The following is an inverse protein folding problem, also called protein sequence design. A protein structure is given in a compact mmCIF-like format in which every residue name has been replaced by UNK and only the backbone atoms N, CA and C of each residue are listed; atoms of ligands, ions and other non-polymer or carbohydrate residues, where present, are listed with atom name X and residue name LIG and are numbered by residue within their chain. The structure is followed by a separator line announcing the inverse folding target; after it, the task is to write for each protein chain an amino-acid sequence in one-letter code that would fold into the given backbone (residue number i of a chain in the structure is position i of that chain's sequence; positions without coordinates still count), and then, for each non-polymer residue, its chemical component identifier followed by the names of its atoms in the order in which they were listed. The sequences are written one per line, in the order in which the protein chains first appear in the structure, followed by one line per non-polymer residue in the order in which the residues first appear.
data_IF_195010832219
#
_entry.id   IF_195010832219
#
_cell.length_a   1.000
_cell.length_b   1.000
_cell.length_c   1.000
_cell.angle_alpha   90.00
_cell.angle_beta   90.00
_cell.angle_gamma   90.00
#
_symmetry.space_group_name_H-M   'P 1'
#
loop_
_entity.id
_entity.type
_entity.pdbx_description
1 polymer ?
#
# COMPACT_ATOMS: atom_id res chain seq x y z
N UNK A 1 -11.04 -22.80 -0.47
CA UNK A 1 -12.12 -23.05 -1.07
C UNK A 1 -11.55 -24.04 -1.87
N UNK A 2 -10.75 -23.73 -2.95
CA UNK A 2 -10.08 -24.98 -3.70
C UNK A 2 -9.36 -25.52 -3.68
N UNK A 3 -8.56 -25.41 -2.55
CA UNK A 3 -7.74 -26.43 -1.99
C UNK A 3 -8.62 -27.54 -1.02
N UNK A 4 -9.38 -27.24 -0.59
CA UNK A 4 -10.54 -27.89 0.25
C UNK A 4 -11.28 -28.55 -0.72
N UNK A 5 -11.60 -28.47 -1.62
CA UNK A 5 -12.35 -29.08 -3.11
C UNK A 5 -11.51 -30.32 -3.66
N UNK A 6 -10.12 -29.56 -3.76
CA UNK A 6 -9.07 -30.58 -4.64
C UNK A 6 -8.85 -31.83 -3.67
N UNK A 7 -8.40 -32.07 -2.20
CA UNK A 7 -8.12 -32.94 -1.43
C UNK A 7 -9.70 -33.84 -1.01
N UNK A 8 -10.78 -33.53 -1.34
CA UNK A 8 -11.92 -34.21 -0.95
C UNK A 8 -13.01 -34.76 -2.22
N UNK A 9 -12.43 -34.37 -3.16
CA UNK A 9 -12.68 -34.56 -4.98
C UNK A 9 -13.16 -36.20 -4.64
N UNK A 10 -12.06 -36.98 -4.46
CA UNK A 10 -12.29 -38.24 -4.50
C UNK A 10 -13.22 -39.03 -3.45
N UNK A 11 -13.27 -38.20 -2.66
CA UNK A 11 -14.46 -38.89 -1.85
C UNK A 11 -15.51 -38.72 -2.43
N UNK A 12 -16.02 -36.96 -2.79
CA UNK A 12 -16.89 -36.95 -3.12
C UNK A 12 -17.86 -38.19 -4.45
N UNK A 13 -16.40 -38.11 -5.38
CA UNK A 13 -16.97 -38.83 -6.73
C UNK A 13 -17.21 -40.53 -6.06
N UNK A 14 -17.33 -41.28 -4.68
CA UNK A 14 -17.18 -41.80 -4.40
C UNK A 14 -19.17 -42.45 -4.21
N UNK A 15 -19.41 -41.11 -4.09
CA UNK A 15 -20.98 -40.65 -4.03
C UNK A 15 -21.69 -40.74 -5.08
N UNK A 16 -22.71 -41.66 -5.25
CA UNK A 16 -23.22 -41.86 -6.42
C UNK A 16 -24.09 -40.79 -6.97
N UNK A 17 -24.86 -40.09 -5.77
CA UNK A 17 -25.84 -39.19 -5.84
C UNK A 17 -24.58 -37.77 -6.00
N UNK A 18 -23.73 -37.60 -5.97
CA UNK A 18 -23.18 -36.40 -5.99
C UNK A 18 -22.35 -36.21 -7.36
N UNK A 19 -22.64 -37.35 -8.48
CA UNK A 19 -21.68 -37.38 -9.34
C UNK A 19 -21.92 -35.87 -10.55
N UNK A 20 -23.29 -35.82 -10.50
CA UNK A 20 -23.92 -34.21 -11.45
C UNK A 20 -23.70 -33.19 -11.00
N UNK A 21 -22.77 -32.77 -9.14
CA UNK A 21 -22.65 -31.86 -9.03
C UNK A 21 -20.69 -31.68 -8.89
N UNK A 22 -20.12 -32.76 -9.40
CA UNK A 22 -18.85 -32.97 -9.09
C UNK A 22 -18.11 -32.22 -10.71
N UNK A 23 -17.41 -31.40 -10.68
CA UNK A 23 -16.37 -30.58 -11.96
C UNK A 23 -16.21 -31.76 -12.68
N UNK A 24 -16.49 -31.53 -14.22
CA UNK A 24 -16.06 -32.70 -15.27
C UNK A 24 -13.94 -32.69 -14.98
N UNK A 25 -13.86 -33.97 -15.44
CA UNK A 25 -12.00 -33.86 -14.96
C UNK A 25 -11.28 -32.51 -15.96
N UNK A 26 -12.28 -31.83 -17.10
CA UNK A 26 -11.30 -30.75 -17.94
C UNK A 26 -11.49 -29.71 -16.74
N UNK A 27 -12.35 -29.19 -15.86
CA UNK A 27 -12.70 -28.51 -15.18
C UNK A 27 -12.19 -28.54 -13.76
N UNK A 28 -11.87 -29.69 -13.17
CA UNK A 28 -10.86 -29.93 -12.11
C UNK A 28 -9.71 -29.79 -12.81
N UNK A 29 -9.03 -30.09 -13.88
CA UNK A 29 -7.80 -29.89 -14.24
C UNK A 29 -6.89 -28.52 -13.81
N UNK A 30 -8.31 -27.35 -14.59
CA UNK A 30 -8.22 -26.11 -14.58
C UNK A 30 -8.27 -25.49 -13.17
N UNK A 31 -8.92 -26.18 -11.92
CA UNK A 31 -9.08 -25.85 -10.63
C UNK A 31 -7.98 -26.15 -9.92
N UNK A 32 -7.23 -27.49 -10.11
CA UNK A 32 -5.13 -27.73 -9.91
C UNK A 32 -4.55 -26.72 -10.52
N UNK A 33 -4.64 -26.35 -11.32
CA UNK A 33 -3.93 -25.14 -11.83
C UNK A 33 -4.14 -24.15 -11.16
N UNK A 34 -5.11 -23.47 -11.10
CA UNK A 34 -5.42 -22.13 -10.37
C UNK A 34 -4.82 -22.42 -9.00
N UNK A 35 -5.51 -23.68 -8.37
CA UNK A 35 -4.71 -24.13 -6.80
C UNK A 35 -3.02 -23.93 -6.74
N UNK A 36 -2.55 -24.23 -7.92
CA UNK A 36 -0.79 -24.19 -8.43
C UNK A 36 -0.30 -22.56 -7.90
N UNK A 37 -1.05 -21.43 -8.92
CA UNK A 37 -1.43 -20.07 -9.52
C UNK A 37 -1.62 -19.29 -7.73
N UNK A 38 -2.77 -20.10 -6.84
CA UNK A 38 -2.93 -19.61 -5.80
C UNK A 38 -2.59 -19.95 -4.74
N UNK A 39 -1.78 -20.93 -4.32
CA UNK A 39 -0.13 -20.63 -3.71
C UNK A 39 0.81 -19.77 -3.85
N UNK A 40 1.20 -20.06 -4.94
CA UNK A 40 2.15 -19.07 -5.29
C UNK A 40 2.25 -17.44 -5.02
N UNK A 41 0.84 -16.86 -5.02
CA UNK A 41 0.11 -15.54 -4.73
C UNK A 41 0.13 -15.82 -3.06
N UNK A 42 0.00 -16.88 -2.38
CA UNK A 42 -0.08 -17.02 -0.82
C UNK A 42 1.26 -16.64 -0.17
N UNK A 43 2.25 -17.40 -0.90
CA UNK A 43 3.31 -17.08 -0.58
C UNK A 43 4.40 -15.45 -0.06
N UNK A 44 3.47 -14.87 -1.34
CA UNK A 44 3.60 -13.43 -1.31
C UNK A 44 2.59 -12.76 -0.28
N UNK A 45 2.17 -13.26 -0.18
CA UNK A 45 0.94 -12.19 0.98
C UNK A 45 1.93 -13.12 2.54
N UNK A 46 2.04 -14.20 2.74
CA UNK A 46 2.97 -14.18 3.77
C UNK A 46 3.68 -13.60 4.12
N UNK A 47 4.54 -13.41 2.88
CA UNK A 47 5.70 -12.92 3.56
C UNK A 47 5.51 -11.22 3.48
N UNK A 48 4.18 -10.51 2.65
CA UNK A 48 4.35 -9.20 3.33
C UNK A 48 3.65 -8.82 4.55
N UNK A 49 3.10 -10.44 5.42
CA UNK A 49 2.32 -9.92 6.46
C UNK A 49 3.61 -10.25 7.63
N UNK A 50 5.05 -10.52 7.30
CA UNK A 50 6.32 -10.60 8.10
C UNK A 50 6.30 -9.26 8.92
N UNK A 51 7.02 -9.93 10.22
CA UNK A 51 6.79 -8.23 11.37
C UNK A 51 8.40 -7.24 10.75
N UNK A 52 9.38 -8.08 9.82
CA UNK A 52 10.25 -7.27 9.84
C UNK A 52 10.43 -7.08 8.37
N UNK A 53 9.25 -6.92 7.20
CA UNK A 53 9.06 -6.39 6.14
C UNK A 53 9.87 -5.30 5.75
N UNK A 54 10.88 -4.61 4.48
CA UNK A 54 11.15 -3.76 4.48
C UNK A 54 10.21 -3.21 3.73
N UNK A 55 10.53 -1.81 3.41
CA UNK A 55 9.70 -0.90 1.82
C UNK A 55 10.13 -1.25 0.61
N UNK A 56 11.61 -2.12 0.38
CA UNK A 56 12.59 -2.55 -0.65
C UNK A 56 12.35 -4.10 -0.84
N UNK A 57 11.65 -4.98 0.13
CA UNK A 57 11.36 -6.52 0.14
C UNK A 57 9.86 -6.27 -0.58
N UNK A 58 9.04 -4.77 0.01
CA UNK A 58 7.37 -4.95 -0.43
C UNK A 58 7.82 -4.65 -1.99
N UNK A 59 8.67 -3.86 -2.32
CA UNK A 59 9.15 -3.94 -3.95
C UNK A 59 9.19 -4.70 -4.78
N UNK A 60 10.14 -5.43 -4.09
CA UNK A 60 10.83 -7.20 -5.13
C UNK A 60 9.62 -7.63 -5.07
N UNK A 61 9.01 -7.97 -4.16
CA UNK A 61 7.44 -8.85 -4.21
C UNK A 61 6.59 -8.32 -5.24
N UNK A 62 6.00 -7.30 -4.95
CA UNK A 62 5.91 -6.64 -6.19
C UNK A 62 6.04 -6.39 -7.58
N UNK A 63 7.57 -6.34 -7.58
CA UNK A 63 7.94 -6.53 -9.02
C UNK A 63 8.09 -7.80 -9.74
N UNK A 64 8.44 -8.93 -8.80
CA UNK A 64 7.82 -10.28 -9.14
C UNK A 64 6.62 -10.44 -9.51
N UNK A 65 5.66 -10.47 -8.35
CA UNK A 65 4.22 -10.27 -9.10
C UNK A 65 4.00 -9.75 -10.44
N UNK A 66 4.34 -8.45 -11.03
CA UNK A 66 3.80 -7.72 -11.66
C UNK A 66 4.82 -9.03 -13.33
N UNK A 67 6.28 -9.63 -13.14
CA UNK A 67 6.94 -10.22 -13.79
C UNK A 67 5.82 -11.38 -14.07
N UNK A 68 5.52 -12.03 -12.87
CA UNK A 68 4.73 -13.35 -13.21
C UNK A 68 3.07 -13.34 -13.87
N UNK A 69 2.60 -12.21 -13.31
CA UNK A 69 0.97 -11.70 -13.63
C UNK A 69 1.19 -10.38 -13.96
N UNK A 70 1.79 -9.79 -15.51
CA UNK A 70 1.58 -9.08 -16.41
C UNK A 70 0.03 -7.88 -15.55
N UNK A 71 -1.19 -8.74 -15.84
CA UNK A 71 -2.53 -8.12 -15.67
C UNK A 71 -2.10 -7.09 -14.28
N UNK A 72 -1.57 -7.41 -13.53
CA UNK A 72 -1.40 -6.51 -11.88
C UNK A 72 -0.82 -5.64 -12.36
N UNK A 73 0.29 -5.07 -13.10
CA UNK A 73 0.74 -3.92 -13.26
C UNK A 73 -0.21 -2.77 -13.29
N UNK A 74 -1.36 -2.57 -13.61
CA UNK A 74 -2.45 -1.52 -14.10
C UNK A 74 -2.72 -1.69 -11.94
N UNK A 75 -2.63 -1.99 -11.66
CA UNK A 75 -3.26 -2.73 -9.92
C UNK A 75 -2.01 -2.47 -9.13
N UNK A 76 -0.83 -1.77 -9.64
CA UNK A 76 0.54 -2.05 -8.90
C UNK A 76 1.39 -1.06 -9.08
N UNK A 77 0.78 -0.04 -10.65
CA UNK A 77 1.81 1.24 -10.57
C UNK A 77 1.41 2.01 -9.91
N UNK A 78 2.27 3.34 -9.54
CA UNK A 78 2.14 4.34 -8.68
C UNK A 78 0.80 5.50 -9.31
N UNK A 79 0.48 4.98 -10.57
CA UNK A 79 -0.66 5.71 -10.78
C UNK A 79 -2.15 4.82 -11.13
N UNK A 80 -2.36 3.90 -9.89
CA UNK A 80 -3.59 3.03 -10.33
C UNK A 80 -4.57 3.59 -9.53
N UNK A 81 -6.33 3.37 -9.56
CA UNK A 81 -6.98 3.76 -9.49
C UNK A 81 -7.41 4.02 -8.00
N UNK A 82 -6.66 3.43 -7.12
CA UNK A 82 -6.93 3.16 -5.89
C UNK A 82 -5.86 3.99 -5.28
N UNK A 83 -5.02 4.82 -5.84
CA UNK A 83 -4.31 5.63 -5.45
C UNK A 83 -4.47 6.64 -5.01
N UNK A 84 -5.00 7.53 -3.35
CA UNK A 84 -5.87 8.45 -3.09
C UNK A 84 -5.49 9.75 -3.10
N UNK A 85 -3.73 9.63 -3.38
CA UNK A 85 -3.04 11.00 -3.45
C UNK A 85 -1.91 11.11 -3.96
N UNK A 86 -1.69 10.83 -5.33
CA UNK A 86 -0.80 10.54 -6.22
C UNK A 86 0.19 11.58 -5.91
N UNK A 87 -0.06 13.00 -5.87
CA UNK A 87 0.71 13.69 -6.12
C UNK A 87 1.80 13.70 -4.50
N UNK A 88 0.82 13.44 -4.04
CA UNK A 88 1.43 13.04 -2.39
C UNK A 88 2.15 12.13 -1.92
N UNK A 89 1.45 11.29 -2.39
CA UNK A 89 2.78 10.01 -2.31
C UNK A 89 4.04 10.08 -3.19
N UNK A 90 3.73 10.34 -4.32
CA UNK A 90 5.19 10.93 -5.00
C UNK A 90 6.02 11.64 -4.59
N UNK A 91 5.48 12.38 -3.95
CA UNK A 91 6.34 13.89 -2.63
C UNK A 91 7.36 12.75 -1.89
N UNK A 92 6.33 11.65 -1.23
CA UNK A 92 7.21 10.86 0.15
C UNK A 92 8.10 9.96 -0.67
N UNK A 93 7.65 9.19 -2.01
CA UNK A 93 8.97 8.76 -2.25
C UNK A 93 10.15 9.63 -2.63
N UNK A 94 10.03 10.95 -3.36
CA UNK A 94 10.95 11.70 -3.55
C UNK A 94 12.04 11.76 -2.58
N UNK A 95 11.00 12.78 -1.17
CA UNK A 95 12.02 12.59 -0.26
C UNK A 95 12.34 11.97 0.59
N UNK A 96 11.92 10.44 0.51
CA UNK A 96 12.63 9.53 0.63
C UNK A 96 14.51 9.05 0.20
N UNK A 97 14.24 9.19 -1.63
CA UNK A 97 15.14 8.82 -1.86
C UNK A 97 16.13 10.12 -2.26
N UNK A 98 15.75 11.18 -1.34
CA UNK A 98 16.81 12.08 -1.80
C UNK A 98 16.37 13.56 -2.81
N UNK A 99 15.17 13.18 -3.90
CA UNK A 99 15.16 13.89 -5.01
C UNK A 99 14.37 15.11 -4.96
N UNK A 100 14.91 16.03 -6.14
CA UNK A 100 14.35 17.14 -6.25
C UNK A 100 12.34 17.39 -6.31
N UNK A 101 11.94 18.22 -4.86
CA UNK A 101 10.25 18.26 -5.62
C UNK A 101 9.69 19.35 -6.81
N UNK A 102 9.11 18.79 -7.51
CA UNK A 102 7.98 19.81 -7.91
C UNK A 102 7.23 20.69 -7.23
N UNK A 103 6.81 21.57 -7.78
CA UNK A 103 6.03 23.02 -6.79
C UNK A 103 4.72 22.51 -6.41
N UNK A 104 4.33 21.08 -6.80
CA UNK A 104 2.65 20.61 -6.78
C UNK A 104 3.00 19.68 -5.43
N UNK A 105 4.13 18.66 -5.75
CA UNK A 105 4.36 17.88 -4.63
C UNK A 105 5.20 18.92 -3.19
N UNK A 106 5.45 19.30 -3.52
CA UNK A 106 6.17 20.28 -2.01
C UNK A 106 4.80 21.19 -1.72
N UNK A 107 3.87 21.56 -2.37
CA UNK A 107 2.74 21.83 -1.90
C UNK A 107 1.80 20.98 -1.15
N UNK A 108 2.11 19.81 -1.76
CA UNK A 108 1.29 18.60 -1.03
C UNK A 108 1.52 18.21 0.52
N UNK A 109 3.07 18.59 0.22
CA UNK A 109 3.50 18.28 1.82
C UNK A 109 3.67 18.80 2.95
N UNK A 110 3.59 20.35 2.46
CA UNK A 110 3.53 21.33 3.04
C UNK A 110 2.88 21.80 4.82
N UNK A 111 1.88 20.63 4.69
CA UNK A 111 1.32 20.85 6.39
C UNK A 111 1.42 20.27 7.22
N UNK A 112 2.42 18.62 6.48
CA UNK A 112 3.25 18.09 7.47
C UNK A 112 4.77 18.16 7.93
N UNK A 113 5.28 19.57 7.22
CA UNK A 113 6.93 20.12 7.96
C UNK A 113 6.28 20.90 9.54
N UNK A 114 7.47 20.36 9.94
CA UNK A 114 7.66 21.29 11.05
C UNK A 114 7.64 22.46 11.30
N UNK A 115 6.40 23.29 12.26
CA UNK A 115 6.87 24.41 11.73
C UNK A 115 8.27 25.14 12.71
N UNK A 116 9.07 25.77 11.64
CA UNK A 116 10.16 26.16 11.62
C UNK A 116 9.82 27.18 13.09
N UNK A 117 9.87 26.85 14.23
CA UNK A 117 10.21 28.42 15.43
C UNK A 117 11.32 28.59 14.91
N UNK A 118 11.05 30.09 14.08
CA UNK A 118 12.28 30.79 14.11
C UNK A 118 11.28 32.01 14.96
N UNK A 119 11.62 31.55 16.46
CA UNK A 119 12.01 33.11 17.35
C UNK A 119 12.27 34.24 16.38
N UNK A 120 11.81 34.55 16.81
CA UNK A 120 11.33 36.36 16.54
C UNK A 120 10.11 36.54 17.66
N UNK A 121 10.70 36.89 18.61
CA UNK A 121 10.16 37.91 19.42
C UNK A 121 8.95 38.91 18.68
N UNK A 122 7.55 39.30 18.68
CA UNK A 122 6.77 39.85 17.86
C UNK A 122 5.10 39.03 17.77
N UNK A 123 4.87 39.30 18.81
CA UNK A 123 3.09 38.96 19.47
C UNK A 123 2.39 38.21 18.65
N UNK A 124 1.53 37.21 19.65
CA UNK A 124 1.31 36.11 19.50
C UNK A 124 -0.44 35.78 18.92
N UNK A 125 -0.07 36.26 17.26
CA UNK A 125 -1.46 36.36 17.05
C UNK A 125 -1.90 34.52 16.95
N UNK A 126 -3.32 34.64 17.03
CA UNK A 126 -3.68 33.02 17.69
C UNK A 126 -4.18 32.33 16.00
N UNK A 127 -3.73 31.31 16.07
CA UNK A 127 -3.41 30.73 14.79
C UNK A 127 -4.29 31.09 13.13
N UNK A 128 -3.95 31.82 12.56
CA UNK A 128 -4.49 32.73 11.31
C UNK A 128 -5.54 31.27 10.88
N UNK A 129 -6.80 32.21 9.97
CA UNK A 129 -7.90 31.55 9.63
C UNK A 129 -7.19 30.48 8.62
N UNK A 130 -5.88 30.78 7.50
CA UNK A 130 -5.57 29.88 6.93
C UNK A 130 -4.99 28.39 7.56
N UNK A 131 -3.89 28.43 8.84
CA UNK A 131 -3.57 27.86 9.17
C UNK A 131 -4.68 26.68 9.89
N UNK A 132 -5.70 27.47 10.47
CA UNK A 132 -6.64 26.40 11.26
C UNK A 132 -7.82 26.04 9.38
N UNK A 133 -7.48 26.31 8.67
CA UNK A 133 -7.80 25.67 7.52
C UNK A 133 -7.07 24.12 7.06
N UNK A 134 -5.61 24.81 6.90
CA UNK A 134 -5.08 23.80 7.13
C UNK A 134 -4.70 22.51 7.39
N UNK A 135 -4.63 22.97 9.40
CA UNK A 135 -4.74 21.68 10.50
C UNK A 135 -5.77 20.90 10.22
N UNK A 136 -7.14 21.58 10.06
CA UNK A 136 -8.44 20.78 9.81
C UNK A 136 -8.56 20.18 8.43
N UNK A 137 -8.09 20.80 7.54
CA UNK A 137 -7.81 19.25 6.26
C UNK A 137 -6.85 18.39 6.90
N UNK A 138 -5.70 18.44 7.15
CA UNK A 138 -4.93 17.39 7.50
C UNK A 138 -5.59 16.50 8.95
N UNK A 139 -6.60 17.15 9.86
CA UNK A 139 -7.18 16.13 10.25
C UNK A 139 -8.52 15.31 9.82
N UNK A 140 -8.66 15.52 8.51
CA UNK A 140 -10.01 15.02 7.82
C UNK A 140 -9.43 13.66 8.08
N UNK A 141 -10.73 12.32 7.78
CA UNK A 141 -10.46 10.75 8.54
C UNK A 141 -9.56 10.22 7.30
N UNK A 142 -9.36 10.41 6.31
CA UNK A 142 -8.48 10.14 5.40
C UNK A 142 -7.03 10.11 5.20
N UNK A 143 -6.86 11.57 6.31
CA UNK A 143 -5.54 12.35 6.52
C UNK A 143 -5.26 11.52 7.79
N UNK A 144 -6.06 11.30 8.75
CA UNK A 144 -5.80 10.17 9.88
C UNK A 144 -4.92 9.01 9.35
N UNK A 145 -5.62 8.39 9.01
CA UNK A 145 -4.83 6.85 8.46
C UNK A 145 -3.46 7.35 8.08
N UNK A 146 -3.03 8.42 7.25
CA UNK A 146 -1.76 9.05 6.52
C UNK A 146 -1.25 9.53 7.54
N UNK A 147 -1.43 10.09 8.70
CA UNK A 147 -0.75 10.98 9.87
C UNK A 147 -0.02 9.04 10.65
N UNK A 148 -0.73 8.55 10.75
CA UNK A 148 -1.08 6.97 11.72
C UNK A 148 0.17 6.47 10.88
N UNK A 149 0.65 6.64 9.10
CA UNK A 149 1.17 5.59 9.09
C UNK A 149 2.71 6.24 8.48
N UNK A 150 3.09 7.65 9.25
CA UNK A 150 3.95 8.39 9.12
C UNK A 150 4.14 8.14 10.83
N UNK A 151 3.67 8.18 11.46
CA UNK A 151 3.79 7.88 12.94
C UNK A 151 4.11 6.29 12.93
N UNK A 152 3.62 5.89 12.88
CA UNK A 152 4.49 4.09 12.97
C UNK A 152 5.50 4.15 12.34
N UNK A 153 5.95 4.65 11.25
CA UNK A 153 7.14 4.49 9.96
C UNK A 153 7.95 5.60 10.66
N UNK A 154 7.79 6.42 12.40
CA UNK A 154 8.60 7.32 12.51
C UNK A 154 10.28 7.43 12.34
N UNK A 155 10.28 6.81 12.27
CA UNK A 155 12.20 6.13 12.51
C UNK A 155 12.58 6.06 11.01
N UNK A 156 11.53 5.48 9.71
CA UNK A 156 12.40 5.84 8.65
C UNK A 156 11.68 7.54 8.05
N UNK A 157 10.75 8.11 8.56
CA UNK A 157 10.36 9.28 8.38
C UNK A 157 10.25 10.11 9.36
N UNK A 158 11.02 10.55 10.02
CA UNK A 158 10.99 11.72 10.97
C UNK A 158 10.63 13.00 10.27
N UNK A 159 9.61 13.99 10.98
CA UNK A 159 9.17 15.39 10.23
C UNK A 159 10.25 16.27 10.15
N UNK A 160 12.01 15.75 10.60
CA UNK A 160 12.97 16.32 10.67
C UNK A 160 13.70 15.83 9.04
N UNK A 161 13.82 14.49 8.95
CA UNK A 161 14.22 14.14 7.77
C UNK A 161 13.33 14.64 6.49
N UNK A 162 12.10 14.78 6.65
CA UNK A 162 11.34 15.62 5.56
C UNK A 162 11.74 17.18 5.03
N UNK A 163 12.31 17.41 5.92
CA UNK A 163 12.87 18.91 5.54
C UNK A 163 14.30 19.30 5.25
N UNK A 164 15.16 18.31 5.88
CA UNK A 164 16.68 18.87 5.91
C UNK A 164 17.58 18.31 4.72
N UNK A 165 17.06 17.25 3.50
CA UNK A 165 17.94 17.40 2.41
C UNK A 165 17.77 18.29 1.22
N UNK A 166 18.62 19.20 1.41
CA UNK A 166 18.81 20.56 0.55
C UNK A 166 19.70 19.99 -0.71
#
# INVERSE_FOLDING_TARGET
MVDRYVRIRDAIRQVEAMEDYVPSGVSHKKLVTLLAELEKLDTVCTALEHERITLADVRLLFDKVIADYPIMADRLRASAKFVHFPTFESALVKIGNGDTLATTEARAVKCFGAASDTEGDGERVGPGAKEKKEAAFCMLPANFEMIVSLRVNREMWNASTLIERK
#
